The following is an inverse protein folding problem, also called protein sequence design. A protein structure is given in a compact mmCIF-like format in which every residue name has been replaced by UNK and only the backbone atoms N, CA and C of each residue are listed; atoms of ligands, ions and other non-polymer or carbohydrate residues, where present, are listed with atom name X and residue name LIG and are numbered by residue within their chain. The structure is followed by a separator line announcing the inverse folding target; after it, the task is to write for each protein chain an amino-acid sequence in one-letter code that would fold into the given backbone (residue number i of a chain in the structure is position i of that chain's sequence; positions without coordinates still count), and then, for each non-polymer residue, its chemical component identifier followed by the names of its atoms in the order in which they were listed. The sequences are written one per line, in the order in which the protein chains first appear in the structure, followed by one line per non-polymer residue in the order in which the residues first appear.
data_IF_169033073602
#
_entry.id   IF_169033073602
#
_cell.length_a   1.000
_cell.length_b   1.000
_cell.length_c   1.000
_cell.angle_alpha   90.00
_cell.angle_beta   90.00
_cell.angle_gamma   90.00
#
_symmetry.space_group_name_H-M   'P 1'
#
loop_
_entity.id
_entity.type
_entity.pdbx_description
1 polymer ?
#
# COMPACT_ATOMS: atom_id res chain seq x y z
N UNK A 1 -6.33 31.25 38.80
CA UNK A 1 -5.83 29.93 38.75
C UNK A 1 -6.29 29.74 37.11
N UNK A 2 -7.70 28.99 36.85
CA UNK A 2 -8.44 28.72 36.24
C UNK A 2 -8.28 29.84 34.46
N UNK A 3 -8.26 30.56 34.48
CA UNK A 3 -8.03 31.98 33.58
C UNK A 3 -6.47 31.76 33.34
N UNK A 4 -5.57 31.46 34.15
CA UNK A 4 -4.36 31.55 33.59
C UNK A 4 -4.07 29.79 32.65
N UNK A 5 -4.66 29.02 33.02
CA UNK A 5 -4.42 27.71 32.43
C UNK A 5 -5.50 27.66 31.26
N UNK A 6 -6.88 28.44 30.80
CA UNK A 6 -7.02 28.83 29.50
C UNK A 6 -6.87 29.65 28.55
N UNK A 7 -5.77 30.50 29.26
CA UNK A 7 -4.67 31.15 28.04
C UNK A 7 -3.20 30.58 27.90
N UNK A 8 -2.88 29.72 28.54
CA UNK A 8 -1.84 28.69 27.88
C UNK A 8 -2.23 28.08 27.22
N UNK A 9 -3.27 27.00 27.27
CA UNK A 9 -3.90 26.03 26.66
C UNK A 9 -4.55 26.74 25.25
N UNK A 10 -4.99 28.28 25.13
CA UNK A 10 -4.84 28.83 23.76
C UNK A 10 -3.57 29.23 22.99
N UNK A 11 -2.68 29.10 23.54
CA UNK A 11 -1.49 29.84 23.63
C UNK A 11 -1.05 28.71 22.62
N UNK A 12 -0.97 27.22 23.33
CA UNK A 12 -0.22 25.81 22.72
C UNK A 12 -1.30 25.72 21.17
N UNK A 13 -2.16 25.75 21.44
CA UNK A 13 -3.21 25.46 20.03
C UNK A 13 -2.68 26.08 19.39
N UNK A 14 -2.49 27.59 18.89
CA UNK A 14 -2.00 28.78 18.07
C UNK A 14 -0.81 28.14 17.76
N UNK A 15 0.17 28.11 18.43
CA UNK A 15 1.50 27.46 18.09
C UNK A 15 1.44 25.89 17.50
N UNK A 16 0.32 24.72 18.10
CA UNK A 16 0.51 23.67 16.73
C UNK A 16 -0.23 24.32 15.30
N UNK A 17 -1.01 25.11 15.53
CA UNK A 17 -1.61 25.25 14.37
C UNK A 17 -0.83 26.01 13.15
N UNK A 18 0.35 26.69 13.86
CA UNK A 18 1.35 27.88 13.04
C UNK A 18 2.21 26.42 12.73
N UNK A 19 2.83 25.63 13.41
CA UNK A 19 3.64 24.56 13.08
C UNK A 19 3.16 23.30 12.40
N UNK A 20 2.31 22.92 11.92
CA UNK A 20 1.00 22.11 11.49
C UNK A 20 1.29 23.30 9.72
N UNK A 21 0.93 24.47 10.16
CA UNK A 21 0.57 24.44 8.78
C UNK A 21 1.87 25.01 8.05
N UNK A 22 3.11 25.24 8.74
CA UNK A 22 4.35 25.64 7.78
C UNK A 22 5.13 24.40 7.84
N UNK A 23 4.98 23.13 8.32
CA UNK A 23 5.65 21.43 8.37
C UNK A 23 4.42 21.46 6.77
N UNK A 24 3.54 21.66 6.66
CA UNK A 24 2.43 20.94 5.62
C UNK A 24 2.65 22.20 4.24
N UNK A 25 3.35 23.32 3.99
CA UNK A 25 3.64 24.50 3.26
C UNK A 25 5.11 24.27 2.90
N UNK A 26 5.60 23.87 3.82
CA UNK A 26 7.23 23.21 3.12
C UNK A 26 7.29 21.75 2.99
N UNK A 27 6.63 20.84 3.50
CA UNK A 27 6.64 19.77 2.55
C UNK A 27 5.87 19.76 1.48
N UNK A 28 4.97 20.71 0.76
CA UNK A 28 4.44 20.23 -0.37
C UNK A 28 5.54 21.36 -1.69
N UNK A 29 5.74 22.48 -0.75
CA UNK A 29 6.88 23.34 -1.80
C UNK A 29 7.85 22.26 -1.87
N UNK A 30 8.48 21.36 -1.23
CA UNK A 30 9.28 20.20 -1.37
C UNK A 30 9.21 19.12 -2.07
N UNK A 31 8.25 19.23 -2.04
CA UNK A 31 7.52 17.81 -2.90
C UNK A 31 7.64 18.48 -4.95
N UNK A 32 6.92 19.77 -4.58
CA UNK A 32 7.04 20.39 -6.05
C UNK A 32 7.99 20.48 -6.67
N UNK A 33 9.48 20.60 -5.65
CA UNK A 33 10.55 20.63 -6.36
C UNK A 33 11.21 19.28 -6.39
N UNK A 34 11.11 18.40 -5.74
CA UNK A 34 11.23 16.70 -6.16
C UNK A 34 10.63 16.11 -7.14
N UNK A 35 9.17 15.96 -7.04
CA UNK A 35 8.46 15.13 -7.69
C UNK A 35 7.83 15.67 -9.23
N UNK A 36 8.06 14.94 -10.79
CA UNK A 36 7.01 15.61 -11.30
C UNK A 36 5.69 15.66 -11.46
N UNK A 37 5.31 16.60 -12.03
CA UNK A 37 3.85 17.46 -11.55
C UNK A 37 2.36 16.03 -11.97
N UNK A 38 3.50 15.52 -13.29
CA UNK A 38 2.42 14.54 -13.73
C UNK A 38 2.41 13.34 -12.27
N UNK A 39 3.29 13.41 -11.75
CA UNK A 39 3.28 11.76 -10.70
C UNK A 39 2.41 12.48 -9.40
N UNK A 40 2.46 13.86 -9.15
CA UNK A 40 2.24 14.70 -8.02
C UNK A 40 0.41 14.41 -8.41
N UNK A 41 0.06 14.61 -9.62
CA UNK A 41 -1.75 14.72 -9.69
C UNK A 41 -2.00 12.84 -9.93
N UNK A 42 -0.96 12.28 -9.81
CA UNK A 42 -1.46 10.90 -10.22
C UNK A 42 -1.51 9.88 -8.54
N UNK A 43 -1.33 11.00 -7.86
CA UNK A 43 -1.24 10.37 -6.03
C UNK A 43 -2.34 10.90 -5.83
N UNK A 44 -3.28 11.90 -6.31
CA UNK A 44 -4.75 12.74 -5.92
C UNK A 44 -5.47 11.26 -5.50
N UNK A 45 -5.95 10.91 -6.46
CA UNK A 45 -6.84 9.71 -6.30
C UNK A 45 -6.17 8.59 -5.30
N UNK A 46 -5.04 7.85 -5.10
CA UNK A 46 -4.85 6.99 -4.07
C UNK A 46 -4.96 7.99 -2.68
N UNK A 47 -4.79 9.14 -2.43
CA UNK A 47 -4.98 9.63 -1.08
C UNK A 47 -6.44 9.87 -0.86
N UNK A 48 -7.36 10.22 -2.08
CA UNK A 48 -8.48 10.40 -1.97
C UNK A 48 -9.41 9.22 -1.17
N UNK A 49 -8.95 8.02 -2.30
CA UNK A 49 -9.08 6.51 -1.53
C UNK A 49 -8.70 6.16 -0.64
N UNK A 50 -7.51 6.38 -0.13
CA UNK A 50 -7.16 6.29 1.58
C UNK A 50 -7.86 6.84 2.19
N UNK A 51 -8.24 8.44 2.23
CA UNK A 51 -8.81 8.91 3.33
C UNK A 51 -10.40 8.33 3.25
N UNK A 52 -10.77 7.94 2.12
CA UNK A 52 -12.07 7.50 2.54
C UNK A 52 -12.45 6.40 3.03
N UNK A 53 -11.39 5.83 2.72
CA UNK A 53 -11.24 3.91 3.42
C UNK A 53 -10.90 4.72 4.89
N UNK A 54 -10.11 5.22 5.16
CA UNK A 54 -9.16 5.07 6.87
C UNK A 54 -10.89 6.51 7.67
N UNK A 55 -11.44 7.02 6.74
CA UNK A 55 -12.77 7.72 7.33
C UNK A 55 -13.97 6.78 7.78
N UNK A 56 -14.08 6.21 6.67
CA UNK A 56 -15.88 4.98 7.00
C UNK A 56 -15.27 4.08 7.93
N UNK A 57 -13.84 3.40 8.16
CA UNK A 57 -13.77 2.41 9.48
C UNK A 57 -13.58 3.22 10.83
N UNK A 58 -12.98 4.46 10.47
CA UNK A 58 -12.85 4.89 11.78
C UNK A 58 -13.97 5.21 12.22
N UNK A 59 -14.86 6.26 11.69
CA UNK A 59 -16.25 6.04 11.64
C UNK A 59 -17.08 5.66 12.37
N UNK A 60 -16.90 3.98 11.46
CA UNK A 60 -17.73 3.01 11.71
C UNK A 60 -17.44 1.96 13.22
N UNK A 61 -16.26 2.55 13.65
CA UNK A 61 -15.32 1.32 14.40
C UNK A 61 -15.04 2.78 15.76
N UNK A 62 -15.21 3.26 15.40
CA UNK A 62 -14.71 4.63 16.80
C UNK A 62 -13.66 4.76 16.94
N UNK A 63 -12.67 4.23 16.18
CA UNK A 63 -11.02 4.51 16.57
C UNK A 63 -10.79 5.99 15.93
N UNK A 64 -9.76 6.48 16.48
CA UNK A 64 -9.02 7.48 16.03
C UNK A 64 -8.60 7.05 14.12
N UNK A 65 -8.97 8.02 13.64
CA UNK A 65 -8.75 7.98 11.90
C UNK A 65 -7.19 8.07 11.56
N UNK A 66 -6.61 8.54 12.39
CA UNK A 66 -4.99 8.71 12.16
C UNK A 66 -4.45 7.19 13.09
N UNK A 67 -4.95 6.70 14.07
CA UNK A 67 -4.73 4.95 13.82
C UNK A 67 -4.96 4.33 12.49
N UNK A 68 -6.48 4.03 12.27
CA UNK A 68 -7.00 3.63 11.04
C UNK A 68 -6.14 3.85 10.03
N UNK A 69 -5.72 5.40 9.22
CA UNK A 69 -4.63 5.90 8.42
C UNK A 69 -3.08 5.17 8.50
N UNK A 70 -2.93 5.03 9.95
CA UNK A 70 -1.51 4.42 10.46
C UNK A 70 -1.34 3.04 9.49
N UNK A 71 -2.34 2.23 9.82
CA UNK A 71 -2.55 0.58 9.67
C UNK A 71 -2.91 0.34 8.17
N UNK A 72 -3.36 1.80 7.37
CA UNK A 72 -3.75 1.56 6.29
C UNK A 72 -3.20 1.86 4.78
N UNK A 73 -2.28 3.00 5.27
CA UNK A 73 -2.53 3.88 4.33
C UNK A 73 -1.21 3.78 3.36
N UNK A 74 0.03 3.21 3.93
CA UNK A 74 1.20 1.83 3.46
C UNK A 74 0.66 0.63 2.37
N UNK A 75 -0.33 -0.22 2.86
CA UNK A 75 -0.23 -1.26 2.44
C UNK A 75 -1.62 -0.80 0.79
N UNK A 76 -2.16 0.25 1.24
CA UNK A 76 -3.02 1.26 0.01
C UNK A 76 -2.07 2.04 -1.03
N UNK A 77 -0.84 2.75 -0.76
CA UNK A 77 0.03 3.28 -1.38
C UNK A 77 0.68 2.05 -2.09
N UNK A 78 1.20 1.03 -1.72
CA UNK A 78 1.53 -0.24 -2.22
C UNK A 78 0.89 -1.05 -3.44
N UNK A 79 -0.34 -1.35 -2.62
CA UNK A 79 -1.47 -1.80 -4.22
C UNK A 79 -1.37 -0.74 -5.08
N UNK A 80 -1.67 0.56 -5.37
CA UNK A 80 -1.25 1.07 -6.06
C UNK A 80 -0.57 1.84 -6.91
N UNK A 81 0.52 1.75 -6.12
CA UNK A 81 2.03 1.29 -7.03
C UNK A 81 2.47 0.41 -7.95
N UNK A 82 1.92 -1.34 -6.83
CA UNK A 82 2.00 -2.08 -8.28
C UNK A 82 1.12 -1.62 -9.57
N UNK A 83 0.25 -1.32 -9.40
CA UNK A 83 -0.92 -1.20 -10.69
C UNK A 83 -0.21 0.01 -11.91
N UNK A 84 0.81 1.03 -10.84
CA UNK A 84 1.30 1.49 -12.00
C UNK A 84 2.93 0.92 -12.39
N UNK A 85 3.48 0.01 -11.34
CA UNK A 85 4.41 -0.85 -11.97
C UNK A 85 3.82 -1.08 -13.19
N UNK A 86 2.66 -2.53 -13.29
CA UNK A 86 1.67 -2.84 -14.29
C UNK A 86 1.52 -2.20 -15.23
N UNK A 87 1.57 -0.72 -15.80
CA UNK A 87 1.56 0.30 -16.43
C UNK A 87 2.65 0.03 -17.08
N UNK A 88 3.84 0.29 -16.70
CA UNK A 88 5.36 0.44 -16.92
C UNK A 88 5.10 -1.19 -18.23
N UNK A 89 5.06 -2.43 -17.72
CA UNK A 89 5.15 -3.48 -18.29
C UNK A 89 3.93 -3.26 -19.35
N UNK A 90 3.55 -2.82 -19.47
CA UNK A 90 2.00 -2.89 -20.73
C UNK A 90 2.64 -1.83 -21.68
N UNK A 91 3.41 -0.61 -21.25
CA UNK A 91 3.55 0.65 -22.01
C UNK A 91 5.06 0.35 -23.21
N UNK A 92 5.44 -1.04 -23.05
CA UNK A 92 6.29 -1.45 -23.76
C UNK A 92 7.34 -1.10 -24.70
N UNK A 93 7.11 0.18 -25.49
CA UNK A 93 7.73 0.83 -26.28
C UNK A 93 7.79 2.94 -26.01
N UNK A 94 6.82 3.25 -25.23
CA UNK A 94 6.88 4.22 -25.30
C UNK A 94 7.81 4.87 -23.59
N UNK A 95 9.29 5.85 -23.86
CA UNK A 95 10.34 5.58 -22.80
C UNK A 95 9.51 6.77 -21.93
N UNK A 96 8.70 7.29 -22.46
CA UNK A 96 8.29 9.16 -21.78
C UNK A 96 7.13 8.11 -20.62
N UNK A 97 6.24 7.37 -21.21
CA UNK A 97 5.43 6.58 -20.66
C UNK A 97 6.05 5.30 -19.64
N UNK A 98 6.51 4.88 -20.06
CA UNK A 98 7.55 4.08 -18.63
C UNK A 98 8.23 4.93 -17.70
N UNK A 99 8.67 6.12 -18.12
CA UNK A 99 9.41 7.16 -16.95
C UNK A 99 8.26 7.35 -16.10
N UNK A 100 7.23 8.26 -16.79
CA UNK A 100 6.04 8.70 -15.95
C UNK A 100 5.26 7.38 -15.07
N UNK A 101 5.35 6.44 -15.60
CA UNK A 101 4.56 5.08 -14.64
C UNK A 101 5.17 5.13 -13.76
N UNK A 102 6.67 4.80 -13.84
CA UNK A 102 7.46 4.64 -12.58
C UNK A 102 7.93 5.65 -11.98
N UNK A 103 7.94 6.82 -12.12
CA UNK A 103 7.90 8.17 -11.41
C UNK A 103 6.55 8.08 -10.65
N UNK A 104 5.41 7.84 -11.13
CA UNK A 104 4.12 7.60 -10.80
C UNK A 104 3.49 6.46 -9.35
N UNK A 105 4.80 5.50 -9.99
CA UNK A 105 4.27 4.34 -8.78
C UNK A 105 5.02 4.52 -7.55
N UNK A 106 6.27 4.68 -7.42
CA UNK A 106 7.03 5.49 -6.64
C UNK A 106 6.57 6.81 -5.78
N UNK A 107 5.89 7.58 -6.20
CA UNK A 107 5.01 8.68 -5.36
C UNK A 107 3.91 8.24 -4.73
N UNK A 108 3.52 7.35 -5.59
CA UNK A 108 1.97 7.03 -4.72
C UNK A 108 2.08 6.07 -3.35
N UNK A 109 3.20 5.12 -3.72
CA UNK A 109 3.99 4.46 -2.26
C UNK A 109 4.44 5.56 -1.48
N UNK A 110 5.67 6.39 -2.12
CA UNK A 110 5.78 7.51 -0.80
C UNK A 110 4.84 8.32 -0.09
N UNK A 111 3.58 8.38 -0.91
CA UNK A 111 2.42 9.08 -0.34
C UNK A 111 1.57 8.39 0.87
N UNK A 112 1.39 6.95 0.55
CA UNK A 112 0.79 5.98 1.22
C UNK A 112 1.65 5.80 2.55
N UNK A 113 3.02 6.20 2.56
CA UNK A 113 4.03 6.13 3.31
C UNK A 113 3.93 6.97 4.96
N UNK A 114 4.15 8.36 3.70
CA UNK A 114 4.17 9.95 4.61
C UNK A 114 2.94 10.49 5.02
N UNK A 115 1.61 9.49 4.43
CA UNK A 115 0.16 9.67 5.37
C UNK A 115 0.30 8.37 6.26
N UNK A 116 0.63 7.46 5.98
CA UNK A 116 0.82 6.97 7.37
C UNK A 116 1.71 7.25 8.51
N UNK A 117 2.79 7.71 8.31
CA UNK A 117 3.46 8.90 9.39
C UNK A 117 3.01 9.62 9.83
N UNK A 118 2.46 10.75 8.84
CA UNK A 118 1.91 11.63 9.69
C UNK A 118 0.58 11.58 10.72
N UNK A 119 -0.30 10.31 10.39
CA UNK A 119 -0.79 9.25 10.92
C UNK A 119 0.01 9.10 12.40
N UNK A 120 0.84 8.29 12.27
CA UNK A 120 1.45 7.73 13.26
C UNK A 120 1.90 9.03 14.71
N UNK A 121 2.30 10.29 14.18
CA UNK A 121 2.93 11.33 14.79
C UNK A 121 1.40 12.14 15.22
N UNK A 122 0.12 11.98 14.82
CA UNK A 122 -1.06 12.85 15.00
C UNK A 122 -1.41 11.05 16.58
N UNK A 123 -1.75 9.78 15.88
CA UNK A 123 -1.77 8.81 17.14
C UNK A 123 -1.00 8.59 18.19
N UNK A 124 0.36 9.81 18.41
CA UNK A 124 1.35 9.38 19.02
C UNK A 124 1.69 8.48 20.11
N UNK A 125 1.56 7.20 19.33
CA UNK A 125 2.25 5.69 19.28
C UNK A 125 1.36 5.69 20.28
N UNK A 126 0.29 5.87 20.92
CA UNK A 126 -0.64 4.91 21.57
C UNK A 126 -1.36 4.38 21.40
N UNK A 127 -1.00 3.01 21.86
CA UNK A 127 -2.33 1.59 21.52
C UNK A 127 -3.56 2.06 21.90
N UNK A 128 -4.67 2.11 20.66
CA UNK A 128 -5.92 2.72 21.04
C UNK A 128 -6.89 1.26 21.79
N UNK A 129 -6.68 1.40 22.97
CA UNK A 129 -7.32 0.47 24.30
C UNK A 129 -8.62 0.24 24.24
N UNK A 130 -9.48 0.66 23.28
CA UNK A 130 -10.85 0.55 23.14
C UNK A 130 -11.20 0.79 21.96
N UNK A 131 -11.94 0.03 20.95
CA UNK A 131 -12.67 0.16 20.08
C UNK A 131 -14.07 -0.70 19.82
N UNK A 132 -15.02 -0.31 19.06
CA UNK A 132 -16.26 -0.84 18.80
C UNK A 132 -16.23 -1.46 17.63
N UNK A 133 -16.01 -2.99 18.05
CA UNK A 133 -16.47 -3.62 16.81
C UNK A 133 -17.45 -3.26 15.72
N UNK A 134 -17.41 -3.27 14.12
CA UNK A 134 -18.33 -3.11 13.25
C UNK A 134 -18.71 -4.09 13.22
N UNK A 135 -20.38 -4.00 12.88
CA UNK A 135 -20.98 -5.09 12.06
C UNK A 135 -20.25 -5.77 11.04
N UNK A 136 -21.06 -7.08 10.65
CA UNK A 136 -20.30 -7.43 9.52
C UNK A 136 -21.43 -6.85 8.03
N UNK A 137 -22.23 -6.22 8.14
CA UNK A 137 -23.02 -6.00 6.96
C UNK A 137 -22.34 -4.09 6.86
N UNK A 138 -21.64 -3.60 7.78
CA UNK A 138 -20.72 -2.57 7.76
C UNK A 138 -19.31 -2.72 6.87
N UNK A 139 -18.52 -4.12 7.35
CA UNK A 139 -17.38 -4.68 7.03
C UNK A 139 -17.61 -4.78 5.45
N UNK A 140 -18.72 -5.45 5.35
CA UNK A 140 -18.91 -5.96 3.66
C UNK A 140 -19.43 -4.62 2.65
N UNK A 141 -20.05 -3.67 3.19
CA UNK A 141 -20.03 -2.27 2.63
C UNK A 141 -18.55 -1.91 2.38
N UNK A 142 -17.98 -1.80 3.32
CA UNK A 142 -16.65 -0.68 3.68
C UNK A 142 -16.00 -1.83 2.35
N UNK A 143 -15.87 -3.02 2.39
CA UNK A 143 -15.02 -4.04 2.22
C UNK A 143 -15.43 -3.58 -0.08
N UNK A 144 -16.73 -3.53 -0.29
CA UNK A 144 -17.59 -3.88 -1.74
C UNK A 144 -16.95 -2.10 -2.33
N UNK A 145 -16.94 -1.07 -1.47
CA UNK A 145 -16.58 0.20 -1.52
C UNK A 145 -15.17 0.56 -1.56
N UNK A 146 -13.93 -0.28 -1.03
CA UNK A 146 -12.98 -0.26 -1.38
C UNK A 146 -12.81 -1.04 -2.79
N UNK A 147 -13.30 -2.43 -2.91
CA UNK A 147 -12.99 -2.98 -4.18
C UNK A 147 -13.10 -2.06 -5.23
N UNK A 148 -14.67 -2.10 -5.27
CA UNK A 148 -14.91 -0.81 -6.44
C UNK A 148 -14.07 0.51 -7.18
N UNK A 149 -13.57 1.19 -5.51
CA UNK A 149 -12.48 2.14 -6.21
C UNK A 149 -11.66 1.50 -7.04
N UNK A 150 -10.74 0.58 -6.03
CA UNK A 150 -9.42 -0.28 -6.92
C UNK A 150 -9.89 -0.55 -8.36
N UNK A 151 -10.86 -1.26 -8.28
CA UNK A 151 -11.17 -1.29 -9.73
C UNK A 151 -11.60 -0.71 -10.96
N UNK A 152 -12.36 0.43 -10.21
CA UNK A 152 -12.69 1.74 -11.04
C UNK A 152 -11.26 2.59 -11.46
N UNK A 153 -10.03 2.39 -10.81
CA UNK A 153 -8.65 3.29 -11.21
C UNK A 153 -8.02 2.10 -11.68
N UNK A 154 -8.04 0.83 -11.34
CA UNK A 154 -7.64 0.26 -12.53
C UNK A 154 -7.78 0.37 -13.65
N UNK A 155 -9.30 0.24 -13.90
CA UNK A 155 -10.26 0.41 -15.73
C UNK A 155 -9.31 2.15 -16.22
N UNK A 156 -9.59 2.60 -15.06
CA UNK A 156 -8.74 4.05 -15.66
C UNK A 156 -7.48 3.86 -15.87
N UNK A 157 -6.98 3.34 -15.18
CA UNK A 157 -5.53 3.02 -15.85
C UNK A 157 -4.74 2.26 -16.61
N UNK A 158 -4.92 1.18 -16.98
CA UNK A 158 -4.40 -0.24 -17.51
C UNK A 158 -5.87 -0.74 -18.60
N UNK A 159 -6.61 -0.67 -18.06
CA UNK A 159 -8.24 -1.37 -18.53
C UNK A 159 -8.43 -3.06 -17.32
N UNK A 160 -10.24 -3.50 -17.49
CA UNK A 160 -9.77 -4.41 -16.44
C UNK A 160 -9.35 -5.97 -17.31
N UNK A 161 -9.07 -5.78 -18.13
CA UNK A 161 -8.63 -7.12 -19.02
C UNK A 161 -7.31 -7.57 -18.21
N UNK A 162 -6.88 -6.18 -17.95
CA UNK A 162 -5.29 -6.65 -17.51
C UNK A 162 -5.16 -7.15 -15.83
N UNK A 163 -6.17 -6.58 -15.33
CA UNK A 163 -6.25 -7.49 -13.63
C UNK A 163 -6.09 -8.74 -13.83
N UNK A 164 -6.68 -9.25 -14.59
CA UNK A 164 -7.38 -10.95 -14.41
C UNK A 164 -6.33 -12.38 -15.29
N UNK A 165 -5.07 -11.70 -14.95
CA UNK A 165 -4.35 -13.18 -15.13
C UNK A 165 -4.51 -14.45 -14.43
N UNK A 166 -5.10 -15.47 -15.48
CA UNK A 166 -5.32 -16.96 -14.45
C UNK A 166 -4.32 -17.34 -13.66
N UNK A 167 -3.19 -17.07 -14.01
CA UNK A 167 -1.99 -17.96 -13.45
C UNK A 167 -2.04 -17.09 -11.51
N UNK A 168 -1.45 -15.35 -11.88
CA UNK A 168 -1.37 -15.16 -10.66
C UNK A 168 -2.67 -15.15 -9.93
N UNK A 169 -3.73 -15.06 -10.22
CA UNK A 169 -5.17 -15.14 -9.43
C UNK A 169 -5.20 -16.43 -8.80
N UNK A 170 -5.01 -17.30 -9.54
CA UNK A 170 -4.28 -19.02 -8.87
C UNK A 170 -3.80 -19.21 -7.95
N UNK A 171 -2.69 -18.40 -8.71
CA UNK A 171 -1.57 -18.87 -6.92
C UNK A 171 -2.00 -17.82 -5.51
N UNK A 172 -2.26 -16.72 -6.00
CA UNK A 172 -3.07 -15.61 -4.68
C UNK A 172 -4.12 -16.20 -3.89
N UNK A 173 -5.25 -17.17 -5.10
CA UNK A 173 -6.36 -18.12 -4.30
C UNK A 173 -5.66 -19.56 -2.90
N UNK A 174 -4.75 -20.20 -4.29
CA UNK A 174 -4.51 -21.43 -3.43
C UNK A 174 -3.74 -21.01 -2.43
N UNK A 175 -2.64 -20.18 -2.32
CA UNK A 175 -2.11 -19.38 -1.04
C UNK A 175 -2.99 -19.18 -0.10
N UNK A 176 -4.14 -18.59 -0.54
CA UNK A 176 -5.19 -18.35 0.52
C UNK A 176 -5.70 -19.37 1.22
N UNK A 177 -6.16 -20.59 0.46
CA UNK A 177 -6.89 -21.74 1.13
C UNK A 177 -5.83 -22.39 1.77
N UNK A 178 -4.42 -22.60 1.64
CA UNK A 178 -3.26 -23.35 2.14
C UNK A 178 -3.35 -22.26 3.81
N UNK A 179 -3.24 -21.07 3.38
CA UNK A 179 -3.14 -20.36 5.00
C UNK A 179 -4.23 -20.53 5.94
N UNK A 180 -5.50 -20.22 5.18
CA UNK A 180 -6.54 -20.93 5.87
C UNK A 180 -6.52 -21.64 6.06
N UNK A 181 -6.65 -23.30 5.89
CA UNK A 181 -6.61 -24.35 6.17
C UNK A 181 -5.35 -24.58 7.09
N UNK A 182 -4.40 -24.50 7.16
CA UNK A 182 -3.36 -24.50 8.40
C UNK A 182 -3.55 -23.61 9.07
N UNK A 183 -4.14 -22.18 9.26
CA UNK A 183 -4.77 -21.93 10.76
C UNK A 183 -5.79 -22.77 11.26
N UNK A 184 -6.66 -23.46 10.61
CA UNK A 184 -7.75 -24.03 10.68
C UNK A 184 -7.15 -25.66 11.31
N UNK A 185 -6.13 -26.07 11.24
CA UNK A 185 -5.66 -27.16 11.65
C UNK A 185 -4.72 -27.00 13.10
N UNK A 186 -4.13 -25.72 13.39
CA UNK A 186 -3.83 -25.14 14.68
C UNK A 186 -4.98 -24.77 15.38
N UNK A 187 -6.02 -24.67 15.33
CA UNK A 187 -6.98 -24.20 15.83
C UNK A 187 -7.06 -23.06 16.36
N UNK A 188 -6.15 -21.94 14.95
CA UNK A 188 -6.26 -20.50 15.42
C UNK A 188 -7.66 -20.14 13.99
N UNK A 189 -7.76 -18.61 14.75
CA UNK A 189 -9.05 -17.55 14.13
C UNK A 189 -8.34 -17.52 12.50
N UNK A 190 -8.78 -17.78 11.26
CA UNK A 190 -8.98 -17.72 10.26
C UNK A 190 -8.79 -16.19 10.44
N UNK A 191 -9.73 -15.07 10.43
CA UNK A 191 -9.96 -13.51 10.82
C UNK A 191 -8.41 -13.05 11.33
N UNK A 192 -8.35 -13.60 12.22
CA UNK A 192 -6.81 -13.29 12.91
C UNK A 192 -5.56 -13.69 12.27
N UNK A 193 -5.77 -14.81 11.57
CA UNK A 193 -4.59 -14.87 11.02
C UNK A 193 -4.51 -14.42 9.28
N UNK A 194 -5.27 -13.62 9.01
CA UNK A 194 -6.24 -13.08 7.31
C UNK A 194 -4.76 -12.37 7.03
N UNK A 195 -4.59 -11.34 8.05
CA UNK A 195 -3.06 -10.50 7.74
C UNK A 195 -2.00 -11.14 7.25
N UNK A 196 -1.47 -12.00 8.22
CA UNK A 196 -0.20 -12.54 7.58
C UNK A 196 -0.48 -13.19 6.87
N UNK A 197 -1.72 -13.95 6.14
CA UNK A 197 -2.06 -15.00 4.95
C UNK A 197 -1.32 -13.86 3.91
N UNK A 198 -2.28 -12.92 3.68
CA UNK A 198 -2.29 -11.47 2.55
C UNK A 198 -0.63 -10.83 2.78
N UNK A 199 0.20 -10.79 3.98
CA UNK A 199 1.07 -10.54 3.51
C UNK A 199 2.20 -11.73 3.12
N UNK A 200 1.79 -12.29 3.25
CA UNK A 200 2.91 -14.37 2.53
C UNK A 200 2.77 -13.96 1.34
N UNK A 201 1.53 -13.95 0.74
CA UNK A 201 0.85 -13.57 -0.61
C UNK A 201 1.64 -12.53 -1.14
N UNK A 202 1.51 -11.53 -0.53
CA UNK A 202 2.27 -10.28 -1.56
C UNK A 202 3.82 -10.00 -1.44
N UNK A 203 4.49 -11.15 -0.07
CA UNK A 203 5.75 -11.32 -0.24
C UNK A 203 6.40 -12.18 -1.20
N UNK A 204 5.55 -13.10 -1.56
CA UNK A 204 5.28 -14.37 -2.51
C UNK A 204 5.70 -14.06 -3.82
N UNK A 205 4.34 -12.77 -3.99
CA UNK A 205 4.69 -12.07 -5.42
C UNK A 205 5.84 -11.06 -5.95
N UNK A 206 6.50 -10.53 -4.68
CA UNK A 206 7.21 -9.84 -4.85
C UNK A 206 8.56 -10.60 -4.88
N UNK A 207 9.11 -11.39 -4.31
CA UNK A 207 9.84 -12.61 -4.30
C UNK A 207 9.86 -13.06 -6.01
N UNK A 208 8.84 -13.56 -6.12
CA UNK A 208 8.70 -14.22 -7.13
C UNK A 208 9.18 -13.03 -8.48
N UNK A 209 8.50 -11.84 -8.45
CA UNK A 209 8.91 -10.90 -9.59
C UNK A 209 10.60 -10.64 -9.96
N UNK A 210 10.87 -11.02 -8.05
CA UNK A 210 12.26 -10.28 -8.58
C UNK A 210 13.17 -11.94 -9.38
N UNK A 211 12.90 -13.28 -8.73
CA UNK A 211 13.38 -14.24 -9.07
C UNK A 211 13.16 -14.68 -10.63
N UNK A 212 12.01 -14.49 -10.85
CA UNK A 212 11.59 -14.30 -12.77
C UNK A 212 12.56 -13.60 -13.38
N UNK A 213 12.91 -12.14 -13.19
CA UNK A 213 13.53 -11.43 -13.36
C UNK A 213 14.50 -11.83 -13.60
N UNK A 214 15.68 -11.85 -12.62
CA UNK A 214 16.95 -12.74 -12.71
C UNK A 214 16.94 -13.87 -13.44
N UNK A 215 16.33 -14.31 -13.64
CA UNK A 215 15.84 -15.97 -15.09
C UNK A 215 15.90 -15.52 -15.99
N UNK A 216 15.10 -14.50 -16.33
CA UNK A 216 14.89 -14.17 -17.81
C UNK A 216 16.45 -13.29 -18.18
N UNK A 217 16.71 -12.30 -17.31
CA UNK A 217 17.96 -11.30 -17.53
C UNK A 217 19.18 -12.41 -17.84
N UNK A 218 19.50 -13.57 -17.81
CA UNK A 218 20.24 -14.18 -17.84
C UNK A 218 19.80 -15.28 -19.35
N UNK A 219 18.93 -14.76 -20.01
CA UNK A 219 18.18 -15.82 -21.07
C UNK A 219 18.86 -15.38 -22.28
N UNK A 220 18.60 -15.85 -23.37
CA UNK A 220 18.74 -15.45 -24.65
C UNK A 220 18.44 -14.07 -25.44
N UNK A 221 16.99 -13.97 -24.83
CA UNK A 221 16.13 -12.96 -25.17
C UNK A 221 15.87 -11.89 -24.19
N UNK A 222 16.18 -11.37 -23.29
CA UNK A 222 15.53 -11.29 -22.11
C UNK A 222 14.49 -10.01 -22.49
N UNK A 223 14.46 -9.07 -23.22
CA UNK A 223 13.22 -7.89 -23.47
C UNK A 223 11.76 -9.04 -23.83
N UNK A 224 11.41 -10.16 -24.97
CA UNK A 224 10.61 -10.45 -24.68
C UNK A 224 9.76 -11.17 -23.67
N UNK A 225 10.90 -11.33 -22.80
CA UNK A 225 10.39 -12.37 -21.85
C UNK A 225 10.16 -11.59 -20.06
N UNK A 226 10.36 -10.09 -20.37
CA UNK A 226 10.71 -9.78 -19.16
C UNK A 226 9.48 -8.98 -18.56
N UNK A 227 7.89 -8.88 -19.69
CA UNK A 227 6.89 -8.22 -19.53
C UNK A 227 5.83 -9.19 -18.57
N UNK A 228 6.18 -10.40 -19.19
CA UNK A 228 5.32 -11.65 -18.88
C UNK A 228 5.80 -12.41 -17.27
N UNK A 229 7.02 -12.11 -17.33
CA UNK A 229 7.94 -12.38 -16.06
C UNK A 229 7.80 -11.84 -15.03
N UNK A 230 7.99 -10.47 -14.80
CA UNK A 230 8.01 -9.62 -13.75
C UNK A 230 5.81 -9.65 -13.61
N UNK A 231 5.24 -9.41 -14.51
CA UNK A 231 4.02 -9.26 -14.84
C UNK A 231 3.44 -10.48 -13.69
N UNK A 232 3.97 -12.09 -13.47
CA UNK A 232 3.60 -12.74 -12.86
C UNK A 232 3.42 -12.65 -11.47
N UNK A 233 4.65 -11.99 -11.31
CA UNK A 233 4.74 -12.15 -9.44
C UNK A 233 4.46 -10.66 -9.04
N UNK A 234 3.67 -9.69 -9.78
CA UNK A 234 3.48 -8.22 -9.49
C UNK A 234 2.14 -8.54 -9.30
N UNK A 235 1.48 -8.66 -9.96
CA UNK A 235 -0.07 -9.72 -10.17
C UNK A 235 -0.59 -9.90 -8.78
N UNK A 236 0.79 -10.90 -8.58
CA UNK A 236 0.34 -11.81 -7.42
C UNK A 236 0.70 -11.19 -5.69
N UNK A 237 1.41 -10.08 -6.05
CA UNK A 237 1.90 -8.54 -5.04
C UNK A 237 0.69 -8.38 -4.83
N UNK A 238 -0.07 -7.43 -5.68
CA UNK A 238 -0.90 -7.03 -6.20
C UNK A 238 -2.05 -7.33 -5.35
N UNK A 239 -2.66 -8.46 -5.56
CA UNK A 239 -3.94 -9.02 -4.61
C UNK A 239 -3.70 -9.50 -2.94
N UNK A 240 -2.07 -9.86 -3.05
CA UNK A 240 -1.57 -9.59 -1.44
C UNK A 240 -2.39 -8.77 -0.84
N UNK A 241 -1.77 -7.40 -1.40
CA UNK A 241 -2.34 -6.25 -0.71
C UNK A 241 -3.42 -5.80 -0.97
N UNK A 242 -4.34 -6.54 -2.11
CA UNK A 242 -5.94 -5.80 -2.05
C UNK A 242 -6.49 -7.06 -0.41
N UNK A 243 -5.43 -8.41 -0.63
CA UNK A 243 -6.60 -9.35 0.23
C UNK A 243 -5.97 -8.15 1.49
N UNK A 244 -4.91 -8.10 2.09
CA UNK A 244 -4.31 -7.05 3.02
C UNK A 244 -5.38 -6.03 3.48
N UNK A 245 -5.63 -5.38 3.01
CA UNK A 245 -6.67 -4.09 3.15
C UNK A 245 -7.94 -4.66 3.03
N UNK A 246 -8.73 -6.28 2.47
CA UNK A 246 -10.57 -6.66 3.46
C UNK A 246 -9.43 -7.44 4.34
N UNK A 247 -8.70 -7.81 4.76
CA UNK A 247 -8.04 -7.83 6.00
C UNK A 247 -8.26 -7.12 7.16
N UNK A 248 -7.91 -5.94 6.87
CA UNK A 248 -8.01 -5.07 7.90
C UNK A 248 -9.29 -4.65 8.02
N UNK A 249 -10.14 -4.28 7.15
CA UNK A 249 -11.50 -4.42 7.43
C UNK A 249 -12.22 -5.33 8.41
N UNK A 250 -12.63 -6.73 8.07
CA UNK A 250 -12.40 -8.21 8.94
C UNK A 250 -12.23 -7.94 10.01
N UNK A 251 -10.72 -7.44 10.37
CA UNK A 251 -10.42 -7.54 11.60
C UNK A 251 -10.91 -6.82 12.71
N UNK A 252 -11.55 -5.51 12.31
CA UNK A 252 -12.69 -4.84 12.96
C UNK A 252 -14.17 -5.58 13.20
N UNK A 253 -14.58 -6.86 12.69
CA UNK A 253 -15.29 -7.45 13.10
C UNK A 253 -15.61 -8.30 14.29
N UNK A 254 -14.12 -8.57 14.96
CA UNK A 254 -14.01 -9.15 15.97
C UNK A 254 -12.96 -8.47 16.83
N UNK A 255 -12.93 -8.59 17.96
CA UNK A 255 -12.03 -8.20 19.43
C UNK A 255 -11.18 -9.18 19.33
N UNK A 256 -10.89 -10.43 18.87
CA UNK A 256 -9.81 -11.41 18.80
C UNK A 256 -8.73 -10.71 17.89
N UNK A 257 -8.74 -9.73 17.49
CA UNK A 257 -7.74 -9.17 16.36
C UNK A 257 -7.09 -7.92 16.83
N UNK A 258 -5.47 -8.68 17.03
CA UNK A 258 -4.51 -7.55 17.82
C UNK A 258 -4.55 -6.65 16.74
N UNK A 259 -4.81 -4.67 16.47
CA UNK A 259 -5.06 -4.14 15.19
C UNK A 259 -3.66 -3.88 15.38
N UNK A 260 -2.36 -4.06 16.30
CA UNK A 260 -1.51 -3.19 16.04
C UNK A 260 -0.77 -4.21 15.08
N UNK A 261 -1.17 -5.70 15.13
CA UNK A 261 -0.07 -6.29 14.83
C UNK A 261 0.34 -5.81 12.80
N UNK A 262 -1.09 -5.23 12.41
CA UNK A 262 -0.67 -4.57 11.07
C UNK A 262 0.25 -3.44 10.87
N UNK A 263 0.83 -3.01 11.80
CA UNK A 263 2.16 -2.09 12.10
C UNK A 263 3.36 -2.85 11.60
N UNK A 264 3.43 -3.93 12.00
CA UNK A 264 4.61 -4.81 12.18
C UNK A 264 4.40 -5.78 10.34
N UNK A 265 3.25 -6.15 9.95
CA UNK A 265 3.10 -6.70 8.87
C UNK A 265 3.58 -5.71 7.73
N UNK A 266 2.77 -4.26 7.88
CA UNK A 266 3.25 -3.07 6.91
C UNK A 266 4.76 -2.95 6.89
N UNK A 267 6.08 -3.21 8.03
CA UNK A 267 6.72 -3.36 7.67
C UNK A 267 7.40 -4.21 6.83
N UNK A 268 7.21 -5.70 6.86
CA UNK A 268 7.32 -6.82 5.93
C UNK A 268 7.14 -5.96 4.36
N UNK A 269 5.54 -5.72 4.19
CA UNK A 269 4.96 -5.16 3.17
C UNK A 269 6.40 -4.28 2.26
N UNK A 270 6.70 -3.44 3.00
CA UNK A 270 7.44 -2.56 2.71
C UNK A 270 8.51 -2.84 2.20
N UNK A 271 9.79 -4.12 3.29
CA UNK A 271 10.71 -4.85 3.12
C UNK A 271 10.93 -5.19 1.86
N UNK A 272 9.96 -6.00 1.55
CA UNK A 272 9.81 -6.90 0.06
C UNK A 272 9.53 -6.20 -0.62
N UNK A 273 8.66 -5.20 -0.97
CA UNK A 273 8.08 -4.33 -2.06
C UNK A 273 9.74 -3.44 -2.41
N UNK A 274 10.51 -2.85 -1.10
CA UNK A 274 11.92 -1.74 -1.81
C UNK A 274 12.73 -3.27 -2.40
N UNK A 275 13.15 -4.13 -1.82
CA UNK A 275 13.38 -5.62 -2.29
C UNK A 275 13.63 -5.28 -3.76
N UNK A 276 11.88 -5.57 -3.91
CA UNK A 276 11.51 -5.69 -5.92
C UNK A 276 11.85 -4.80 -6.28
N UNK A 277 11.57 -3.17 -5.84
CA UNK A 277 12.24 -1.85 -6.51
C UNK A 277 13.62 -1.67 -6.58
N UNK A 278 14.41 -2.46 -5.54
CA UNK A 278 15.93 -1.90 -6.08
C UNK A 278 16.55 -3.06 -6.79
N UNK A 279 16.02 -4.36 -6.74
CA UNK A 279 16.35 -5.63 -7.45
C UNK A 279 16.02 -5.37 -9.27
N UNK A 280 14.54 -5.31 -9.35
CA UNK A 280 14.58 -5.06 -10.43
C UNK A 280 14.89 -4.18 -10.93
N UNK A 281 13.77 -2.46 -10.27
CA UNK A 281 13.91 -1.50 -11.03
C UNK A 281 15.19 -0.36 -10.81
N UNK A 282 15.63 -0.84 -9.86
CA UNK A 282 16.86 0.29 -9.41
C UNK A 282 17.87 0.56 -10.97
N UNK A 283 18.51 1.72 -10.59
CA UNK A 283 19.09 2.52 -11.63
C UNK A 283 20.56 1.71 -11.71
N UNK A 284 21.23 1.50 -13.12
CA UNK A 284 22.60 0.37 -12.91
C UNK A 284 22.87 1.01 -12.27
N UNK A 285 23.93 -0.07 -11.97
CA UNK A 285 25.44 0.18 -10.82
C UNK A 285 26.23 1.36 -10.94
N UNK A 286 26.86 1.46 -9.57
CA UNK A 286 27.99 2.53 -10.15
C UNK A 286 28.98 2.35 -10.93
N UNK A 287 29.28 0.95 -10.73
CA UNK A 287 30.20 0.22 -11.59
C UNK A 287 29.53 0.05 -13.13
N UNK A 288 28.32 -0.48 -13.01
CA UNK A 288 27.93 -0.18 -14.78
C UNK A 288 27.78 0.93 -15.31
N UNK A 289 27.60 1.78 -14.66
CA UNK A 289 27.87 3.29 -15.22
C UNK A 289 29.47 4.07 -15.88
N UNK A 290 30.53 3.27 -14.74
CA UNK A 290 32.09 3.39 -15.28
C UNK A 290 32.30 2.17 -16.42
N UNK A 291 31.54 1.29 -16.18
CA UNK A 291 32.06 0.02 -17.40
C UNK A 291 31.44 0.77 -18.49
N UNK A 292 30.87 1.62 -18.53
CA UNK A 292 29.57 1.78 -20.31
C UNK A 292 29.54 3.19 -20.46
N UNK A 293 30.32 3.85 -19.81
CA UNK A 293 30.99 5.04 -20.30
C UNK A 293 32.30 5.84 -20.86
#
# INVERSE_FOLDING_TARGET
MEIESAQKKGSTIKLQLILLLAGAAILLYALSELLPAKALITSVPTSLITLIFGFALSKSSRISLSFVLMISAIPIGLLFSCMHFSMMIVADSDPEAVSIAYASALTVAFVGGLISALSYFANGGNETSAYKPITLNAAILITLCFLFSVLLYFELLLGLEFLFDKLPFLLAISLSFLGASFAMWRGDSVPATGPIIATSIAVLGGTMATILWILVSLGNDPRSEAGYALGLGLWTMLYGFVLYCCTIVISFTSTDVKLQSFTSQNWHLVEVYTFFVFLVLGPPTLMELFANG
#
